data_IF_641226198009
#
_entry.id   IF_641226198009
#
_cell.length_a   1.000
_cell.length_b   1.000
_cell.length_c   1.000
_cell.angle_alpha   90.00
_cell.angle_beta   90.00
_cell.angle_gamma   90.00
#
_symmetry.space_group_name_H-M   'P 1'
#
loop_
_entity.id
_entity.type
_entity.pdbx_description
1 polymer ?
#
# COMPACT_ATOMS: atom_id res chain seq x y z
N UNK A 1 25.15 -24.01 -46.09
CA UNK A 1 25.05 -25.39 -46.27
C UNK A 1 23.45 -25.34 -45.43
N UNK A 2 22.62 -25.81 -46.04
CA UNK A 2 21.14 -25.67 -45.63
C UNK A 2 20.49 -27.28 -45.18
N UNK A 3 19.81 -27.26 -44.02
CA UNK A 3 18.95 -27.81 -43.82
C UNK A 3 17.50 -27.78 -43.36
N UNK A 4 16.49 -28.32 -44.03
CA UNK A 4 15.33 -28.20 -43.31
C UNK A 4 14.36 -29.29 -43.09
N UNK A 5 13.21 -29.19 -42.17
CA UNK A 5 12.03 -30.15 -42.24
C UNK A 5 12.10 -30.26 -40.39
N UNK A 6 10.85 -30.63 -39.95
CA UNK A 6 9.44 -30.43 -40.46
C UNK A 6 8.11 -30.83 -39.35
N UNK A 7 7.23 -30.19 -38.84
CA UNK A 7 5.71 -30.62 -38.38
C UNK A 7 5.83 -31.29 -36.68
N UNK A 8 5.10 -31.07 -36.15
CA UNK A 8 3.89 -31.55 -35.71
C UNK A 8 3.09 -30.82 -34.82
N UNK A 9 1.76 -30.10 -34.80
CA UNK A 9 0.96 -30.17 -34.14
C UNK A 9 0.33 -31.67 -34.03
N UNK A 10 -0.23 -31.16 -32.51
CA UNK A 10 -1.67 -32.27 -32.45
C UNK A 10 -2.58 -31.62 -31.26
N UNK A 11 -4.14 -31.60 -31.79
CA UNK A 11 -4.92 -31.24 -30.95
C UNK A 11 -5.81 -31.93 -30.42
N UNK A 12 -6.19 -32.78 -29.26
CA UNK A 12 -7.50 -33.60 -28.49
C UNK A 12 -8.11 -32.45 -28.09
N UNK A 13 -9.25 -31.98 -27.76
CA UNK A 13 -10.23 -32.67 -28.06
C UNK A 13 -11.40 -33.22 -26.87
N UNK A 14 -12.57 -32.00 -27.13
CA UNK A 14 -13.49 -32.30 -25.51
C UNK A 14 -14.14 -34.08 -25.36
N UNK A 15 -14.69 -33.92 -24.58
CA UNK A 15 -15.63 -34.90 -24.72
C UNK A 15 -16.09 -35.32 -23.03
N UNK A 16 -17.30 -34.40 -22.93
CA UNK A 16 -18.06 -34.81 -22.00
C UNK A 16 -18.49 -35.78 -20.99
N UNK A 17 -19.02 -35.62 -19.97
CA UNK A 17 -20.44 -36.80 -19.61
C UNK A 17 -20.87 -36.00 -18.31
N UNK A 18 -22.35 -36.33 -18.86
CA UNK A 18 -23.09 -35.69 -17.81
C UNK A 18 -23.05 -36.64 -15.93
N UNK A 19 -24.13 -35.77 -15.13
CA UNK A 19 -23.89 -35.94 -13.72
C UNK A 19 -24.37 -37.26 -13.35
N UNK A 20 -23.81 -37.87 -11.77
CA UNK A 20 -24.65 -38.86 -10.38
C UNK A 20 -25.69 -38.62 -10.26
N UNK A 21 -26.89 -38.88 -10.36
CA UNK A 21 -27.93 -38.40 -9.81
C UNK A 21 -27.95 -39.43 -8.38
N UNK A 22 -28.12 -38.70 -7.17
CA UNK A 22 -29.12 -39.36 -6.00
C UNK A 22 -30.12 -38.69 -5.77
N UNK A 23 -31.12 -39.53 -6.27
CA UNK A 23 -32.64 -39.31 -5.67
C UNK A 23 -33.45 -39.56 -4.08
N UNK A 24 -34.29 -38.84 -3.78
CA UNK A 24 -35.15 -38.83 -3.05
C UNK A 24 -35.08 -39.29 -1.66
N UNK A 25 -36.10 -38.25 -0.70
CA UNK A 25 -37.24 -37.79 -0.66
C UNK A 25 -37.67 -36.70 -0.19
N UNK A 26 -38.47 -36.50 -1.14
CA UNK A 26 -40.00 -35.71 -0.60
C UNK A 26 -40.83 -35.10 0.42
N UNK A 27 -40.94 -34.01 0.61
CA UNK A 27 -42.56 -33.32 1.76
C UNK A 27 -42.70 -31.95 0.88
N UNK A 28 -43.30 -32.10 -0.22
CA UNK A 28 -44.71 -31.49 -0.81
C UNK A 28 -45.15 -30.37 0.14
N UNK A 29 -45.29 -29.02 -0.77
CA UNK A 29 -46.71 -28.23 -0.83
C UNK A 29 -46.14 -26.83 0.10
N UNK A 30 -46.18 -25.59 -1.02
CA UNK A 30 -47.63 -25.12 -1.82
C UNK A 30 -46.85 -23.56 -1.77
N UNK A 31 -47.25 -23.67 -3.53
CA UNK A 31 -46.83 -21.92 -3.73
C UNK A 31 -47.22 -21.24 -3.57
N UNK A 32 -46.66 -19.52 -3.65
CA UNK A 32 -47.79 -18.70 -4.00
C UNK A 32 -46.22 -17.85 -4.04
N UNK A 33 -46.34 -17.67 -5.51
CA UNK A 33 -45.82 -16.15 -6.12
C UNK A 33 -47.02 -14.80 -6.03
N UNK A 34 -46.62 -14.01 -5.09
CA UNK A 34 -47.15 -12.97 -5.33
C UNK A 34 -46.28 -11.82 -5.19
N UNK A 35 -45.82 -10.81 -5.84
CA UNK A 35 -45.51 -9.30 -5.90
C UNK A 35 -44.64 -8.68 -5.21
N UNK A 36 -43.34 -8.33 -6.50
CA UNK A 36 -42.53 -7.08 -6.44
C UNK A 36 -43.02 -6.25 -5.75
N UNK A 37 -41.91 -5.98 -4.26
CA UNK A 37 -42.42 -4.96 -3.82
C UNK A 37 -41.13 -4.13 -4.19
N UNK A 38 -41.26 -3.10 -4.79
CA UNK A 38 -40.14 -2.02 -4.88
C UNK A 38 -39.84 -1.63 -3.41
N UNK A 39 -38.89 -2.43 -3.02
CA UNK A 39 -37.99 -2.20 -1.68
C UNK A 39 -36.91 -0.79 -2.10
N UNK A 40 -37.57 0.53 -1.53
CA UNK A 40 -36.39 1.70 -1.59
C UNK A 40 -35.44 1.03 -0.86
N UNK A 41 -34.18 1.94 -1.37
CA UNK A 41 -33.10 1.08 -1.20
C UNK A 41 -33.31 2.19 0.13
N UNK A 42 -33.33 1.39 1.45
CA UNK A 42 -32.89 2.00 2.73
C UNK A 42 -31.14 2.06 2.68
N UNK A 43 -31.03 3.24 3.17
CA UNK A 43 -29.41 3.49 3.40
C UNK A 43 -29.03 2.49 4.57
N UNK A 44 -28.13 1.54 4.42
CA UNK A 44 -28.00 0.57 5.44
C UNK A 44 -26.25 1.43 5.74
N UNK A 45 -26.71 2.08 7.53
CA UNK A 45 -25.04 2.33 7.81
C UNK A 45 -24.01 1.01 8.43
N UNK A 46 -23.10 0.99 7.54
CA UNK A 46 -21.96 -0.02 8.12
C UNK A 46 -21.57 0.54 9.51
N UNK A 47 -21.87 -0.24 10.31
CA UNK A 47 -20.94 -0.72 11.49
C UNK A 47 -19.80 -1.46 11.78
N UNK A 48 -18.46 -1.12 11.71
CA UNK A 48 -17.58 -2.23 11.76
C UNK A 48 -17.80 -3.22 13.32
N UNK A 49 -17.80 -4.53 13.36
CA UNK A 49 -17.38 -5.02 14.57
C UNK A 49 -16.26 -4.37 15.44
N UNK A 50 -16.43 -4.07 16.74
CA UNK A 50 -15.38 -3.63 17.62
C UNK A 50 -14.10 -4.75 17.49
N UNK A 51 -13.23 -4.32 17.41
CA UNK A 51 -11.74 -5.00 17.68
C UNK A 51 -11.61 -5.44 19.44
N UNK A 52 -11.15 -6.59 19.14
CA UNK A 52 -10.28 -7.06 20.65
C UNK A 52 -10.91 -5.93 21.86
N UNK A 53 -10.54 -5.56 23.06
CA UNK A 53 -10.70 -4.50 24.10
C UNK A 53 -11.16 -3.83 23.52
N UNK A 54 -11.91 -3.38 22.84
CA UNK A 54 -12.87 -1.92 22.09
C UNK A 54 -11.93 -0.65 21.86
N UNK A 55 -11.04 -1.43 20.72
CA UNK A 55 -9.85 -0.72 20.30
C UNK A 55 -10.78 0.52 19.40
N UNK A 56 -10.68 1.59 19.65
CA UNK A 56 -11.37 2.77 18.85
C UNK A 56 -10.95 2.19 16.94
N UNK A 57 -11.74 2.67 15.83
CA UNK A 57 -11.47 2.53 14.61
C UNK A 57 -11.83 4.10 13.94
N UNK A 58 -10.91 4.56 13.05
CA UNK A 58 -10.84 5.58 12.93
C UNK A 58 -10.76 5.33 11.21
N UNK A 59 -11.02 6.06 10.05
CA UNK A 59 -11.24 6.10 9.14
C UNK A 59 -9.71 6.40 8.72
N UNK A 60 -9.15 5.75 7.28
CA UNK A 60 -8.15 5.81 6.72
C UNK A 60 -8.08 6.68 5.79
N UNK A 61 -7.01 7.35 4.95
CA UNK A 61 -6.92 7.80 3.88
C UNK A 61 -6.01 6.62 2.50
N UNK A 62 -5.13 5.54 3.08
CA UNK A 62 -5.21 4.56 2.39
C UNK A 62 -5.66 3.94 1.04
N UNK A 63 -5.66 3.83 -0.04
CA UNK A 63 -6.30 3.34 -0.76
C UNK A 63 -5.82 2.00 -0.92
N UNK A 64 -6.22 0.67 -1.44
CA UNK A 64 -6.03 -0.58 -1.19
C UNK A 64 -5.87 -0.81 -2.78
N UNK A 65 -4.96 -1.05 -3.51
CA UNK A 65 -4.85 -1.13 -4.91
C UNK A 65 -5.22 -2.81 -5.24
N UNK A 66 -4.96 -3.85 -4.14
CA UNK A 66 -5.36 -5.19 -4.26
C UNK A 66 -5.25 -5.91 -2.48
N UNK A 67 -5.73 -7.34 -2.77
CA UNK A 67 -5.88 -7.91 -1.77
C UNK A 67 -5.65 -9.65 -2.02
N UNK A 68 -4.44 -9.70 -1.79
CA UNK A 68 -4.75 -11.53 -2.47
C UNK A 68 -3.33 -11.88 -2.49
N UNK A 69 -2.91 -10.87 -3.04
CA UNK A 69 -1.11 -11.55 -4.60
C UNK A 69 -0.87 -11.97 -3.41
N UNK A 70 -0.88 -11.42 -2.24
CA UNK A 70 0.28 -11.54 -0.88
C UNK A 70 0.04 -12.61 -0.25
N UNK A 71 1.20 -13.93 0.36
CA UNK A 71 0.87 -14.81 1.06
C UNK A 71 0.44 -14.18 2.54
N UNK A 72 -0.97 -14.98 2.98
CA UNK A 72 -1.63 -14.40 3.87
C UNK A 72 -2.72 -13.84 3.65
N UNK A 73 -3.02 -12.98 2.73
CA UNK A 73 -4.28 -12.07 2.11
C UNK A 73 -3.61 -10.31 2.66
N UNK A 74 -2.45 -10.04 2.57
CA UNK A 74 -1.75 -9.00 2.96
C UNK A 74 -2.21 -7.86 2.05
N UNK A 75 -2.80 -6.98 2.44
CA UNK A 75 -3.31 -5.56 1.80
C UNK A 75 -2.19 -5.05 0.44
N UNK A 76 -2.15 -4.31 -0.63
CA UNK A 76 -1.39 -3.52 -1.20
C UNK A 76 -1.97 -2.13 -1.41
N UNK A 77 -0.87 -1.56 -0.78
CA UNK A 77 -1.00 -0.05 -0.93
C UNK A 77 -1.02 0.43 -2.06
N UNK A 78 -1.71 1.36 -2.56
CA UNK A 78 -1.60 2.67 -3.55
C UNK A 78 -0.47 3.91 -2.72
N UNK A 79 0.82 4.12 -3.67
CA UNK A 79 1.84 4.90 -3.02
C UNK A 79 1.55 6.19 -4.25
N UNK A 80 2.25 7.68 -3.75
CA UNK A 80 2.47 8.56 -4.52
C UNK A 80 3.37 8.69 -5.41
N UNK A 81 4.42 7.78 -5.03
CA UNK A 81 6.12 7.70 -5.94
C UNK A 81 5.72 7.74 -7.91
N UNK A 82 6.44 8.61 -8.04
CA UNK A 82 6.67 8.87 -9.65
C UNK A 82 7.92 8.16 -9.74
N UNK A 83 8.09 6.97 -10.61
CA UNK A 83 8.95 6.50 -11.50
C UNK A 83 9.86 7.49 -12.42
N UNK A 84 11.00 7.42 -12.37
CA UNK A 84 11.70 8.23 -13.60
C UNK A 84 12.09 7.30 -14.69
N UNK A 85 12.49 5.74 -13.93
CA UNK A 85 13.34 5.09 -15.21
C UNK A 85 12.98 3.85 -14.59
N UNK A 86 12.97 2.63 -15.25
CA UNK A 86 13.20 1.01 -14.96
C UNK A 86 14.08 0.61 -16.13
N UNK A 87 14.95 -0.47 -15.56
CA UNK A 87 16.11 -0.97 -16.06
C UNK A 87 17.45 -0.51 -16.18
N UNK A 88 17.79 0.88 -15.49
CA UNK A 88 19.25 1.58 -15.59
C UNK A 88 19.77 0.87 -14.41
N UNK A 89 19.50 -0.02 -13.40
CA UNK A 89 20.61 -0.59 -12.33
C UNK A 89 20.14 -2.30 -12.88
N UNK A 90 20.87 -3.04 -11.81
CA UNK A 90 20.98 -4.83 -11.75
C UNK A 90 19.72 -4.71 -11.14
N UNK A 91 18.94 -5.73 -11.94
CA UNK A 91 17.57 -6.33 -11.47
C UNK A 91 16.54 -5.93 -11.71
N UNK A 92 16.17 -4.82 -12.57
CA UNK A 92 15.00 -3.63 -13.13
C UNK A 92 14.72 -3.00 -11.76
N UNK A 93 15.60 -2.69 -11.01
CA UNK A 93 14.78 -1.63 -10.05
C UNK A 93 14.16 -0.09 -10.31
N UNK A 94 13.27 -0.12 -9.91
CA UNK A 94 12.51 1.18 -10.46
C UNK A 94 13.74 2.15 -9.48
N UNK A 95 14.16 3.35 -10.37
CA UNK A 95 14.41 4.15 -9.83
C UNK A 95 13.36 5.66 -9.74
N UNK A 96 13.45 6.42 -8.58
CA UNK A 96 12.21 7.09 -7.90
C UNK A 96 12.46 8.58 -8.06
N UNK A 97 11.93 9.84 -8.42
CA UNK A 97 11.80 10.99 -8.55
C UNK A 97 11.96 11.19 -7.11
N UNK A 98 13.34 11.81 -6.34
CA UNK A 98 14.05 12.82 -4.76
C UNK A 98 13.37 14.04 -5.12
N UNK A 99 13.41 14.55 -4.01
CA UNK A 99 13.22 16.35 -4.04
C UNK A 99 14.29 16.82 -3.43
N UNK A 100 15.12 15.67 -3.17
CA UNK A 100 17.32 15.83 -2.25
C UNK A 100 17.90 16.79 -3.68
N UNK A 101 18.59 17.66 -3.21
CA UNK A 101 19.53 19.07 -3.90
C UNK A 101 20.63 18.20 -3.51
N UNK A 102 21.26 18.18 -4.38
CA UNK A 102 22.88 17.76 -4.28
C UNK A 102 23.21 18.71 -4.77
N UNK A 103 24.46 19.42 -3.35
CA UNK A 103 25.66 20.50 -3.52
C UNK A 103 26.79 20.12 -4.45
N UNK A 104 27.27 19.25 -4.09
CA UNK A 104 28.67 18.65 -4.52
C UNK A 104 28.62 17.27 -4.87
N UNK A 105 29.29 16.41 -5.49
CA UNK A 105 29.79 15.18 -5.05
C UNK A 105 31.35 14.23 -5.28
N UNK A 106 31.78 15.99 -5.43
CA UNK A 106 33.17 15.32 -6.25
C UNK A 106 34.34 16.00 -5.03
N UNK A 107 34.08 16.88 -4.15
CA UNK A 107 34.85 16.92 -3.28
C UNK A 107 35.40 16.18 -1.83
N UNK A 108 34.59 15.34 -2.04
CA UNK A 108 34.79 13.92 -0.71
C UNK A 108 35.16 12.79 -2.10
N UNK A 109 36.22 12.19 -0.87
CA UNK A 109 36.76 10.61 -1.78
C UNK A 109 35.83 9.68 -1.86
N UNK A 110 35.73 8.82 -3.20
CA UNK A 110 34.83 7.99 -3.75
C UNK A 110 33.24 8.73 -4.37
N UNK A 111 33.32 10.19 -4.30
CA UNK A 111 31.85 11.08 -5.39
C UNK A 111 31.14 10.81 -4.25
N UNK A 112 31.61 10.76 -3.10
CA UNK A 112 30.14 10.92 -2.14
C UNK A 112 29.37 12.43 -2.01
N UNK A 113 28.41 12.37 -2.56
CA UNK A 113 27.00 12.99 -2.45
C UNK A 113 26.90 13.79 -0.91
N UNK A 114 27.09 15.17 -1.24
CA UNK A 114 26.69 16.22 -0.26
C UNK A 114 25.44 16.56 -0.43
N UNK A 115 24.36 16.44 0.23
CA UNK A 115 23.08 16.87 -0.03
C UNK A 115 22.87 18.28 0.73
N UNK A 116 22.11 19.31 0.26
CA UNK A 116 21.76 20.48 0.93
C UNK A 116 20.53 20.20 1.86
N UNK A 117 21.22 20.95 3.04
CA UNK A 117 20.02 20.79 4.47
C UNK A 117 19.05 22.11 4.99
N UNK A 118 17.58 22.40 4.41
CA UNK A 118 16.96 23.23 4.80
C UNK A 118 17.26 23.34 6.70
N UNK A 119 18.05 22.99 7.45
CA UNK A 119 17.81 22.97 8.91
C UNK A 119 19.03 24.44 8.70
N UNK A 120 18.41 25.35 9.96
CA UNK A 120 18.93 26.47 10.38
C UNK A 120 19.42 26.34 11.53
N UNK A 121 21.58 26.04 11.11
CA UNK A 121 21.98 25.89 12.49
C UNK A 121 21.72 27.29 13.05
N UNK A 122 22.07 27.77 14.25
CA UNK A 122 22.58 28.64 15.47
C UNK A 122 24.05 28.78 15.56
N UNK A 123 24.33 29.61 15.32
CA UNK A 123 25.94 29.52 15.51
C UNK A 123 26.04 30.21 17.08
N UNK A 124 25.34 29.65 18.17
CA UNK A 124 25.60 30.05 19.34
C UNK A 124 26.78 28.83 20.00
N UNK A 125 28.10 29.77 20.22
CA UNK A 125 29.15 29.20 20.46
C UNK A 125 29.33 28.92 22.50
N UNK A 126 27.38 28.37 22.71
CA UNK A 126 27.11 28.70 23.91
C UNK A 126 27.88 26.55 24.68
N UNK A 127 28.30 26.08 23.64
CA UNK A 127 28.48 24.95 24.06
C UNK A 127 29.75 24.31 23.95
N UNK A 128 30.40 23.60 25.04
CA UNK A 128 31.61 23.24 24.68
C UNK A 128 31.44 22.43 23.40
N UNK A 129 33.35 22.59 22.33
CA UNK A 129 33.39 22.03 21.08
C UNK A 129 32.69 22.47 20.44
N UNK A 130 31.80 23.50 20.06
CA UNK A 130 31.06 24.21 19.16
C UNK A 130 30.09 23.10 18.47
N UNK A 131 29.41 22.40 19.28
CA UNK A 131 27.92 21.46 19.13
C UNK A 131 27.01 22.50 18.01
N UNK A 132 26.75 22.03 17.09
CA UNK A 132 25.67 22.66 16.43
C UNK A 132 24.22 22.71 17.20
N UNK A 133 23.70 23.44 17.58
CA UNK A 133 22.14 23.49 18.43
C UNK A 133 21.30 23.82 17.57
N UNK A 134 20.03 23.06 17.11
CA UNK A 134 18.95 23.89 16.06
C UNK A 134 18.02 24.57 16.95
N UNK A 135 17.24 25.84 16.24
CA UNK A 135 16.12 26.35 17.02
C UNK A 135 15.32 25.53 17.17
N UNK A 136 14.55 25.05 18.17
CA UNK A 136 13.32 24.41 17.93
C UNK A 136 12.08 25.74 17.53
N UNK A 137 11.60 25.72 16.52
CA UNK A 137 10.30 26.53 16.76
C UNK A 137 9.08 26.01 17.49
N UNK A 138 9.07 25.76 18.83
CA UNK A 138 8.50 25.95 19.57
C UNK A 138 7.45 26.73 19.97
N UNK A 139 6.42 27.12 19.23
CA UNK A 139 5.25 27.83 19.65
C UNK A 139 4.39 26.86 20.41
N UNK A 140 4.98 26.92 21.59
CA UNK A 140 4.13 26.02 22.92
C UNK A 140 4.04 26.67 24.45
N UNK A 141 3.22 27.24 24.66
CA UNK A 141 2.68 28.09 25.79
C UNK A 141 3.82 27.91 27.03
N UNK A 142 4.55 28.87 27.37
CA UNK A 142 5.08 29.00 28.63
C UNK A 142 4.86 27.70 30.11
N UNK A 143 3.52 26.88 30.08
CA UNK A 143 2.64 26.57 31.29
C UNK A 143 2.54 25.27 30.94
N UNK A 144 3.50 24.62 30.12
CA UNK A 144 3.79 23.18 30.09
C UNK A 144 4.21 22.00 31.43
N UNK A 145 4.85 22.83 32.36
CA UNK A 145 5.78 22.37 33.27
C UNK A 145 4.77 22.59 34.56
N UNK A 146 3.17 21.57 34.50
CA UNK A 146 2.98 22.00 35.37
C UNK A 146 3.33 21.79 37.03
N UNK A 147 3.01 23.37 37.97
CA UNK A 147 3.23 22.88 39.20
C UNK A 147 2.83 21.41 39.64
N UNK A 148 4.05 21.38 40.29
CA UNK A 148 3.87 20.18 41.60
C UNK A 148 3.37 20.77 43.03
N UNK A 149 2.34 20.48 42.76
CA UNK A 149 1.92 20.72 44.87
C UNK A 149 2.34 20.09 45.68
#
# INVERSE_FOLDING_TARGET
MSTTETSSASKSKAKSDQPATLELADKKKTGSVTKARTSGLALQTYHPSPLPNNRPIGPSTLRVAHVGSLPGGRPIFESDLQIVEFGGLHQDRPIFASTLEVADSDSLPNHRPIAVSKLEISALDSLPNHRPIMVSQYEGEEDSMGFID
#
